data_IF_143102345775
#
_entry.id   IF_143102345775
#
_cell.length_a   1.000
_cell.length_b   1.000
_cell.length_c   1.000
_cell.angle_alpha   90.00
_cell.angle_beta   90.00
_cell.angle_gamma   90.00
#
_symmetry.space_group_name_H-M   'P 1'
#
loop_
_entity.id
_entity.type
_entity.pdbx_description
1 polymer ?
#
# COMPACT_ATOMS: atom_id res chain seq x y z
N UNK A 1 2.83 -19.09 0.44
CA UNK A 1 3.27 -18.63 1.61
C UNK A 1 4.06 -17.10 1.10
N UNK A 2 4.45 -17.04 0.20
CA UNK A 2 5.47 -15.64 0.08
C UNK A 2 4.72 -14.28 0.41
N UNK A 3 3.20 -14.48 -0.68
CA UNK A 3 2.36 -13.32 -0.89
C UNK A 3 1.55 -13.38 0.11
N UNK A 4 1.12 -14.03 1.26
CA UNK A 4 0.61 -13.88 2.54
C UNK A 4 1.87 -12.76 3.47
N UNK A 5 2.98 -13.28 3.54
CA UNK A 5 4.23 -12.50 3.98
C UNK A 5 3.84 -11.41 4.06
N UNK A 6 3.95 -10.67 2.56
CA UNK A 6 3.97 -9.79 2.67
C UNK A 6 2.80 -8.73 3.17
N UNK A 7 1.50 -9.54 2.76
CA UNK A 7 0.49 -8.93 3.13
C UNK A 7 0.10 -8.55 4.62
N UNK A 8 0.85 -9.62 5.34
CA UNK A 8 1.20 -9.56 7.17
C UNK A 8 2.11 -8.47 7.56
N UNK A 9 2.91 -8.28 6.56
CA UNK A 9 4.24 -7.21 6.84
C UNK A 9 3.34 -5.64 6.30
N UNK A 10 2.12 -5.89 5.68
CA UNK A 10 1.55 -4.33 5.52
C UNK A 10 1.43 -3.79 3.93
N UNK A 11 1.94 -4.81 2.90
CA UNK A 11 1.99 -4.82 1.56
C UNK A 11 0.69 -5.21 1.09
N UNK A 12 0.75 -3.82 0.51
CA UNK A 12 -0.64 -4.26 -0.88
C UNK A 12 -0.30 -5.24 -2.05
N UNK A 13 -0.52 -6.55 -1.86
CA UNK A 13 -0.11 -7.62 -3.01
C UNK A 13 -1.01 -8.19 -4.44
N UNK A 14 -0.61 -7.88 -5.13
CA UNK A 14 -1.45 -8.24 -5.87
C UNK A 14 -1.29 -9.40 -6.53
N UNK A 15 -2.34 -10.49 -6.87
CA UNK A 15 -2.00 -12.06 -7.68
C UNK A 15 -2.81 -11.51 -9.12
N UNK A 16 -1.95 -12.11 -10.05
CA UNK A 16 -2.05 -12.17 -11.85
C UNK A 16 -3.39 -13.45 -11.48
N UNK A 17 -3.65 -13.87 -10.79
CA UNK A 17 -4.78 -15.00 -11.10
C UNK A 17 -6.02 -14.76 -10.43
N UNK A 18 -7.40 -15.74 -10.42
CA UNK A 18 -8.02 -15.70 -9.62
C UNK A 18 -8.44 -15.35 -8.55
N UNK A 19 -8.96 -14.98 -7.33
CA UNK A 19 -8.98 -15.85 -6.03
C UNK A 19 -9.55 -16.97 -5.73
N UNK A 20 -8.31 -17.71 -4.96
CA UNK A 20 -8.62 -18.97 -4.75
C UNK A 20 -9.91 -19.57 -4.02
N UNK A 21 -9.96 -18.33 -3.03
CA UNK A 21 -10.76 -18.44 -2.34
C UNK A 21 -12.58 -18.10 -2.50
N UNK A 22 -12.68 -17.38 -3.61
CA UNK A 22 -13.88 -16.70 -4.57
C UNK A 22 -14.98 -17.77 -4.02
N UNK A 23 -15.03 -18.90 -3.51
CA UNK A 23 -16.08 -19.49 -3.37
C UNK A 23 -16.83 -19.79 -1.99
N UNK A 24 -15.69 -19.18 -1.04
CA UNK A 24 -16.30 -18.63 0.23
C UNK A 24 -16.01 -17.04 0.89
N UNK A 25 -17.10 -16.48 0.59
CA UNK A 25 -17.33 -14.66 0.19
C UNK A 25 -16.94 -14.24 1.29
N UNK A 26 -17.07 -14.67 2.32
CA UNK A 26 -16.78 -13.84 3.80
C UNK A 26 -15.04 -14.07 3.97
N UNK A 27 -14.71 -15.39 3.61
CA UNK A 27 -13.37 -14.79 3.54
C UNK A 27 -12.59 -14.50 2.26
N UNK A 28 -12.72 -14.30 1.17
CA UNK A 28 -12.48 -13.91 0.13
C UNK A 28 -12.62 -12.21 0.59
N UNK A 29 -13.70 -11.78 0.99
CA UNK A 29 -14.24 -10.43 1.63
C UNK A 29 -13.11 -10.23 2.75
N UNK A 30 -12.51 -11.00 3.55
CA UNK A 30 -12.20 -10.83 4.94
C UNK A 30 -10.50 -10.29 4.11
N UNK A 31 -9.59 -11.03 2.99
CA UNK A 31 -8.69 -11.39 2.57
C UNK A 31 -8.12 -9.99 1.78
N UNK A 32 -9.18 -9.44 1.06
CA UNK A 32 -9.81 -8.49 0.08
C UNK A 32 -9.85 -6.90 0.89
N UNK A 33 -10.37 -6.81 2.31
CA UNK A 33 -10.85 -5.78 2.89
C UNK A 33 -10.15 -5.66 4.27
N UNK A 34 -10.95 -6.64 4.51
CA UNK A 34 -10.68 -6.29 6.56
C UNK A 34 -9.75 -6.80 7.04
N UNK A 35 -8.99 -7.40 6.00
CA UNK A 35 -7.16 -8.00 7.02
C UNK A 35 -6.45 -6.26 6.63
N UNK A 36 -6.81 -5.48 5.81
CA UNK A 36 -6.31 -4.48 5.71
C UNK A 36 -5.98 -3.37 6.93
N UNK A 37 -7.41 -3.52 7.50
CA UNK A 37 -7.60 -2.70 9.18
C UNK A 37 -6.48 -3.29 9.91
N UNK A 38 -6.25 -4.51 9.82
CA UNK A 38 -5.77 -5.76 10.85
C UNK A 38 -3.82 -5.55 10.55
N UNK A 39 -3.33 -5.08 9.81
CA UNK A 39 -1.84 -5.14 9.36
C UNK A 39 -1.70 -3.99 7.85
N UNK A 40 -2.26 -3.35 7.55
CA UNK A 40 -1.84 -2.24 6.76
C UNK A 40 -2.04 -2.75 4.95
N UNK A 41 -1.86 -4.04 5.10
CA UNK A 41 -2.01 -4.90 3.65
C UNK A 41 -2.84 -5.72 3.55
N UNK A 42 -3.45 -5.45 2.57
CA UNK A 42 -4.50 -6.64 1.93
C UNK A 42 -3.93 -7.15 0.58
N UNK A 43 -4.72 -8.33 0.07
CA UNK A 43 -4.85 -8.91 -1.33
C UNK A 43 -5.59 -8.52 -2.13
N UNK A 44 -5.06 -8.74 -3.24
CA UNK A 44 -5.85 -8.27 -4.46
C UNK A 44 -5.82 -9.35 -6.04
N UNK A 45 -6.93 -9.46 -6.64
CA UNK A 45 -6.58 -10.17 -7.69
C UNK A 45 -7.37 -9.77 -8.87
N UNK A 46 -6.53 -9.68 -10.11
CA UNK A 46 -7.15 -10.05 -11.11
C UNK A 46 -6.61 -10.68 -12.37
N UNK A 47 -6.99 -10.78 -13.74
CA UNK A 47 -6.03 -11.79 -14.64
C UNK A 47 -5.33 -10.51 -15.55
N UNK A 48 -6.12 -9.37 -15.54
CA UNK A 48 -5.89 -8.68 -16.80
C UNK A 48 -4.54 -7.92 -16.60
N UNK A 49 -3.55 -7.25 -17.12
CA UNK A 49 -2.29 -6.91 -16.97
C UNK A 49 -3.23 -5.01 -16.92
N UNK A 50 -3.31 -5.00 -17.45
CA UNK A 50 -3.79 -3.77 -17.84
C UNK A 50 -4.60 -3.64 -16.61
N UNK A 51 -5.74 -4.17 -15.80
CA UNK A 51 -6.27 -3.83 -14.44
C UNK A 51 -4.79 -4.07 -13.55
N UNK A 52 -3.86 -4.46 -13.33
CA UNK A 52 -2.23 -4.80 -12.44
C UNK A 52 -2.10 -3.56 -12.46
N UNK A 53 -1.75 -2.87 -13.75
CA UNK A 53 -1.22 -1.88 -13.79
C UNK A 53 -1.40 -0.61 -13.07
N UNK A 54 -3.34 -0.25 -13.11
CA UNK A 54 -3.81 1.01 -12.70
C UNK A 54 -3.55 0.34 -11.41
N UNK A 55 -4.28 -0.91 -10.94
CA UNK A 55 -4.73 -1.22 -9.62
C UNK A 55 -3.03 -0.80 -8.40
N UNK A 56 -2.31 -1.39 -9.32
CA UNK A 56 -0.93 -0.56 -8.41
C UNK A 56 -0.54 0.73 -8.51
N UNK A 57 -0.58 1.35 -9.60
CA UNK A 57 -0.66 2.81 -9.18
C UNK A 57 -1.36 3.44 -8.71
N UNK A 58 -2.93 3.19 -8.49
CA UNK A 58 -3.86 3.57 -7.28
C UNK A 58 -3.02 3.41 -6.39
N UNK A 59 -2.78 2.73 -5.57
CA UNK A 59 -2.38 2.20 -4.34
C UNK A 59 -1.05 3.12 -4.11
N UNK A 60 0.28 2.74 -4.84
CA UNK A 60 1.23 3.63 -4.63
C UNK A 60 0.84 5.38 -4.71
N UNK A 61 -0.26 5.70 -5.40
CA UNK A 61 -0.96 6.97 -5.75
C UNK A 61 -1.26 7.68 -4.09
N UNK A 62 -2.50 6.55 -3.86
CA UNK A 62 -3.23 6.95 -2.25
C UNK A 62 -1.88 7.43 -1.03
N UNK A 63 -1.35 6.17 -1.17
CA UNK A 63 0.00 5.89 -0.36
C UNK A 63 1.05 7.42 -0.14
N UNK A 64 1.18 7.71 -1.11
CA UNK A 64 2.23 9.21 -1.56
C UNK A 64 1.02 10.07 -1.32
N UNK A 65 0.24 9.92 -1.44
CA UNK A 65 -1.00 11.05 -1.02
C UNK A 65 -1.41 11.17 0.47
N UNK A 66 -1.55 9.74 0.82
CA UNK A 66 -1.38 9.64 2.24
C UNK A 66 -0.05 10.41 3.45
N UNK A 67 1.02 10.49 2.91
CA UNK A 67 2.22 11.11 2.72
C UNK A 67 2.56 12.38 2.52
N UNK A 68 1.70 13.11 1.81
CA UNK A 68 1.96 14.00 1.46
C UNK A 68 3.50 14.33 0.48
N UNK A 69 3.36 13.50 -0.54
CA UNK A 69 4.78 13.29 -0.96
C UNK A 69 4.27 14.05 -2.29
N UNK A 70 2.86 14.16 -2.72
CA UNK A 70 2.97 14.81 -4.00
C UNK A 70 2.62 16.12 -3.71
N UNK A 71 2.49 16.91 -2.68
CA UNK A 71 2.63 17.95 -2.63
C UNK A 71 4.12 18.66 -3.08
N UNK A 72 4.41 20.00 -3.69
CA UNK A 72 5.36 20.88 -3.88
C UNK A 72 5.87 21.09 -3.02
N UNK A 73 6.99 20.54 -2.06
CA UNK A 73 7.33 21.52 -1.02
C UNK A 73 8.63 22.08 -1.72
N UNK A 74 9.05 23.31 -0.93
CA UNK A 74 10.30 24.04 -1.27
C UNK A 74 11.44 23.55 -0.72
N UNK A 75 12.38 23.17 -1.21
CA UNK A 75 13.53 22.71 -1.51
C UNK A 75 14.24 23.73 -0.40
N UNK A 76 14.56 23.74 0.52
CA UNK A 76 15.36 24.09 1.92
C UNK A 76 16.67 23.19 1.75
N UNK A 77 18.02 23.54 1.71
CA UNK A 77 19.24 23.46 1.60
C UNK A 77 19.26 23.82 3.45
N UNK A 78 18.71 22.84 4.01
CA UNK A 78 19.36 22.52 5.61
C UNK A 78 20.90 22.94 6.08
N UNK A 79 21.06 24.22 6.94
CA UNK A 79 22.48 24.40 7.42
C UNK A 79 22.93 23.12 8.69
N UNK A 80 23.53 23.65 9.05
CA UNK A 80 24.16 23.20 10.34
C UNK A 80 23.40 23.45 11.34
N UNK A 81 23.08 24.86 11.89
CA UNK A 81 21.91 25.59 12.39
C UNK A 81 20.89 25.18 12.51
N UNK A 82 20.50 25.11 11.46
CA UNK A 82 19.17 24.68 10.94
C UNK A 82 18.65 23.24 11.37
N UNK A 83 19.39 22.82 11.54
CA UNK A 83 19.62 21.13 11.88
C UNK A 83 19.17 20.68 13.17
N UNK A 84 20.24 21.63 14.21
CA UNK A 84 20.14 21.62 15.28
C UNK A 84 19.19 22.62 16.11
N UNK A 85 18.27 23.11 15.42
CA UNK A 85 17.15 23.83 16.10
C UNK A 85 15.96 22.91 15.64
N UNK A 86 15.83 22.07 14.80
CA UNK A 86 15.08 20.98 14.45
C UNK A 86 14.46 20.16 16.07
N UNK A 87 13.36 20.67 16.55
CA UNK A 87 12.69 20.35 18.19
C UNK A 87 12.49 18.71 17.38
N UNK A 88 13.06 17.28 18.11
CA UNK A 88 12.42 16.38 18.00
C UNK A 88 11.18 16.41 18.49
N UNK A 89 10.10 16.29 18.76
CA UNK A 89 8.91 16.20 19.42
C UNK A 89 8.58 14.32 19.17
#
# INVERSE_FOLDING_TARGET
AIGHYFVTSGVYTLFGTKSPTAGAPDVDKFLKEDIEDLVGGKWAFTPDLKEMGTLIKEHIEKKRDALGINEKKERKLYDMEDRRALSVD
#
